data_IF_956076453319
#
_entry.id   IF_956076453319
#
_cell.length_a   1.000
_cell.length_b   1.000
_cell.length_c   1.000
_cell.angle_alpha   90.00
_cell.angle_beta   90.00
_cell.angle_gamma   90.00
#
_symmetry.space_group_name_H-M   'P 1'
#
loop_
_entity.id
_entity.type
_entity.pdbx_description
1 polymer ?
#
# COMPACT_ATOMS: atom_id res chain seq x y z
N UNK A 1 -19.18 -0.19 -6.10
CA UNK A 1 -18.66 -1.59 -6.55
C UNK A 1 -19.40 -1.03 -7.89
N UNK A 2 -20.63 -0.33 -7.99
CA UNK A 2 -21.31 -0.40 -9.73
C UNK A 2 -20.38 0.34 -10.33
N UNK A 3 -19.44 1.29 -10.19
CA UNK A 3 -18.74 2.37 -11.09
C UNK A 3 -17.63 0.85 -11.99
N UNK A 4 -17.05 -0.19 -10.99
CA UNK A 4 -16.44 -1.25 -11.58
C UNK A 4 -17.32 -2.33 -12.51
N UNK A 5 -18.17 -2.15 -12.27
CA UNK A 5 -19.04 -2.60 -13.26
C UNK A 5 -19.63 -2.20 -14.69
N UNK A 6 -19.82 -0.84 -14.88
CA UNK A 6 -19.73 -0.33 -15.81
C UNK A 6 -18.60 0.33 -16.16
N UNK A 7 -17.40 -0.07 -15.61
CA UNK A 7 -16.16 0.30 -16.67
C UNK A 7 -16.01 -1.25 -17.64
N UNK A 8 -15.86 -2.19 -16.61
CA UNK A 8 -15.70 -3.57 -17.26
C UNK A 8 -16.68 -4.30 -18.44
N UNK A 9 -17.60 -3.41 -17.72
CA UNK A 9 -19.00 -3.85 -19.16
C UNK A 9 -18.67 -2.57 -20.46
N UNK A 10 -18.49 -1.71 -20.26
CA UNK A 10 -18.03 -0.25 -21.24
C UNK A 10 -17.15 -1.16 -22.04
N UNK A 11 -15.75 -1.73 -21.51
CA UNK A 11 -14.53 -2.29 -21.93
C UNK A 11 -15.54 -3.62 -23.13
N UNK A 12 -16.02 -4.21 -22.51
CA UNK A 12 -16.20 -5.60 -23.10
C UNK A 12 -17.18 -5.31 -24.06
N UNK A 13 -18.45 -4.34 -24.01
CA UNK A 13 -19.41 -3.81 -25.33
C UNK A 13 -18.55 -3.42 -26.54
N UNK A 14 -17.35 -2.46 -26.04
CA UNK A 14 -16.40 -1.67 -27.04
C UNK A 14 -15.50 -2.57 -27.54
N UNK A 15 -15.13 -3.92 -27.15
CA UNK A 15 -14.30 -4.83 -27.64
C UNK A 15 -15.21 -5.98 -28.32
N UNK A 16 -16.69 -6.50 -28.29
CA UNK A 16 -17.15 -6.98 -28.87
C UNK A 16 -17.84 -6.63 -29.68
N UNK A 17 -18.71 -5.30 -29.85
CA UNK A 17 -19.36 -4.78 -30.46
C UNK A 17 -19.11 -3.27 -31.36
N UNK A 18 -17.66 -3.46 -31.36
CA UNK A 18 -16.63 -2.35 -32.29
C UNK A 18 -17.32 -0.77 -32.21
N UNK A 19 -17.48 0.21 -32.85
CA UNK A 19 -17.83 1.24 -32.64
C UNK A 19 -19.59 1.11 -33.04
N UNK A 20 -19.97 -0.04 -33.79
CA UNK A 20 -21.11 -0.62 -34.06
C UNK A 20 -22.28 0.01 -32.90
N UNK A 21 -21.42 -0.51 -31.52
CA UNK A 21 -22.38 -0.94 -30.26
C UNK A 21 -22.35 0.57 -29.38
N UNK A 22 -21.72 1.69 -30.11
CA UNK A 22 -21.36 3.10 -29.67
C UNK A 22 -23.13 3.79 -30.13
N UNK A 23 -23.59 3.92 -28.40
CA UNK A 23 -24.91 5.08 -28.90
C UNK A 23 -24.42 6.23 -29.98
N UNK A 24 -25.66 6.80 -30.57
CA UNK A 24 -25.39 7.77 -31.59
C UNK A 24 -24.58 9.03 -31.38
N UNK A 25 -24.45 9.62 -29.67
CA UNK A 25 -24.22 10.34 -29.27
C UNK A 25 -22.19 10.82 -29.61
N UNK A 26 -22.06 9.20 -29.07
CA UNK A 26 -20.20 9.06 -28.93
C UNK A 26 -20.10 8.93 -30.18
N UNK A 27 -20.59 8.56 -31.33
CA UNK A 27 -20.12 8.17 -32.85
C UNK A 27 -20.13 9.63 -33.30
N UNK A 28 -21.28 10.66 -33.09
CA UNK A 28 -21.01 12.36 -33.06
C UNK A 28 -19.60 13.33 -32.99
N UNK A 29 -19.90 12.92 -31.59
CA UNK A 29 -18.77 13.00 -30.78
C UNK A 29 -17.20 12.45 -31.54
N UNK A 30 -17.26 11.74 -31.89
CA UNK A 30 -15.85 11.03 -31.90
C UNK A 30 -16.00 11.98 -33.67
N UNK A 31 -16.82 11.48 -34.33
CA UNK A 31 -16.68 12.08 -35.86
C UNK A 31 -16.46 13.35 -35.76
N UNK A 32 -16.81 14.27 -35.08
CA UNK A 32 -16.53 15.68 -34.98
C UNK A 32 -15.02 16.20 -34.34
N UNK A 33 -14.69 15.05 -33.41
CA UNK A 33 -13.13 15.28 -32.76
C UNK A 33 -12.21 15.00 -33.85
N UNK A 34 -12.30 13.97 -34.95
CA UNK A 34 -11.62 13.67 -35.72
C UNK A 34 -11.20 14.74 -36.81
N UNK A 35 -12.88 15.34 -37.55
CA UNK A 35 -12.88 16.36 -38.53
C UNK A 35 -11.89 17.83 -37.92
N UNK A 36 -12.15 17.81 -36.33
CA UNK A 36 -12.12 19.46 -35.97
C UNK A 36 -10.52 19.36 -35.78
N UNK A 37 -9.69 18.29 -35.39
CA UNK A 37 -8.55 17.68 -35.12
C UNK A 37 -7.60 17.07 -36.36
N UNK A 38 -8.31 17.22 -37.69
CA UNK A 38 -7.62 16.46 -38.95
C UNK A 38 -7.35 15.22 -38.34
N UNK A 39 -7.52 14.46 -37.73
CA UNK A 39 -6.93 13.09 -37.02
C UNK A 39 -7.69 11.69 -37.83
N UNK A 40 -6.44 11.03 -38.59
CA UNK A 40 -6.87 9.35 -39.11
C UNK A 40 -7.50 9.17 -38.18
N UNK A 41 -8.31 7.81 -38.21
CA UNK A 41 -8.55 7.03 -37.52
C UNK A 41 -7.66 5.56 -36.40
N UNK A 42 -6.27 5.75 -37.47
CA UNK A 42 -4.61 5.28 -37.08
C UNK A 42 -4.67 6.00 -35.81
N UNK A 43 -4.23 7.44 -36.11
CA UNK A 43 -3.96 8.15 -34.98
C UNK A 43 -4.96 8.03 -33.91
N UNK A 44 -6.12 8.10 -33.86
CA UNK A 44 -7.08 7.70 -32.62
C UNK A 44 -6.96 6.50 -31.94
N UNK A 45 -6.42 5.07 -32.88
CA UNK A 45 -6.32 3.86 -32.46
C UNK A 45 -4.95 4.09 -31.64
N UNK A 46 -3.97 5.07 -32.33
CA UNK A 46 -2.81 4.77 -31.30
C UNK A 46 -2.69 5.71 -29.92
N UNK A 47 -3.71 6.66 -29.67
CA UNK A 47 -3.99 7.31 -28.74
C UNK A 47 -4.93 7.00 -27.82
N UNK A 48 -5.51 5.75 -28.12
CA UNK A 48 -6.26 4.87 -27.55
C UNK A 48 -5.44 4.36 -26.91
N UNK A 49 -4.63 2.89 -27.35
CA UNK A 49 -3.43 2.84 -27.45
C UNK A 49 -2.28 3.26 -26.19
N UNK A 50 -1.85 4.19 -26.50
CA UNK A 50 -1.09 5.01 -25.49
C UNK A 50 -1.80 5.16 -24.06
N UNK A 51 -3.20 5.59 -23.97
CA UNK A 51 -3.79 6.58 -22.99
C UNK A 51 -4.34 5.70 -22.33
N UNK A 52 -5.24 4.55 -22.86
CA UNK A 52 -6.16 3.96 -22.43
C UNK A 52 -6.05 2.08 -22.78
N UNK A 53 -5.65 1.54 -23.43
CA UNK A 53 -5.75 0.48 -24.00
C UNK A 53 -4.37 -0.45 -23.50
N UNK A 54 -3.54 0.02 -22.47
CA UNK A 54 -2.05 -0.13 -22.59
C UNK A 54 -1.85 -1.56 -21.79
N UNK A 55 -2.34 -2.48 -22.59
CA UNK A 55 -2.15 -3.62 -22.20
C UNK A 55 -1.05 -4.48 -22.78
N UNK A 56 -0.09 -4.38 -21.53
CA UNK A 56 1.36 -4.57 -21.77
C UNK A 56 2.11 -3.98 -22.27
N UNK A 57 2.17 -2.63 -22.02
CA UNK A 57 2.94 -1.10 -22.16
C UNK A 57 3.48 -1.03 -21.06
N UNK A 58 4.32 -0.21 -20.94
CA UNK A 58 5.30 0.33 -20.00
C UNK A 58 3.96 0.78 -18.67
N UNK A 59 4.11 0.64 -17.44
CA UNK A 59 3.61 0.65 -16.22
C UNK A 59 3.08 1.99 -16.53
N UNK A 60 1.96 2.58 -16.69
CA UNK A 60 1.37 4.24 -16.58
C UNK A 60 1.95 4.53 -14.90
N UNK A 61 2.40 5.94 -15.13
CA UNK A 61 2.44 6.40 -13.59
C UNK A 61 1.80 7.75 -13.30
N UNK A 62 1.00 7.90 -12.47
CA UNK A 62 0.07 8.74 -11.87
C UNK A 62 0.46 9.68 -10.90
N UNK A 63 0.41 10.87 -10.97
CA UNK A 63 0.83 11.70 -10.28
C UNK A 63 -0.19 13.12 -9.97
N UNK A 64 -0.29 12.73 -8.73
CA UNK A 64 -1.68 14.30 -8.11
C UNK A 64 -0.73 14.37 -6.98
N UNK A 65 -0.82 16.15 -7.50
CA UNK A 65 -0.31 17.35 -6.61
C UNK A 65 -1.56 18.37 -6.18
N UNK A 66 -1.26 17.80 -4.20
CA UNK A 66 -2.15 19.12 -4.21
C UNK A 66 -1.84 20.57 -4.48
N UNK A 67 -2.25 21.69 -5.12
CA UNK A 67 -1.82 23.05 -4.47
C UNK A 67 -2.90 24.11 -3.86
N UNK A 68 -1.58 24.67 -3.03
CA UNK A 68 -2.66 25.92 -2.66
C UNK A 68 -1.61 26.93 -2.57
N UNK A 69 -2.08 28.05 -3.18
CA UNK A 69 -1.38 29.31 -3.19
C UNK A 69 -0.42 29.26 -4.29
N UNK A 70 -0.52 28.40 -5.33
CA UNK A 70 0.06 28.36 -6.77
C UNK A 70 1.73 27.50 -6.00
N UNK A 71 1.38 26.80 -4.79
CA UNK A 71 2.50 25.83 -4.60
C UNK A 71 1.93 24.60 -4.29
N UNK A 72 2.42 23.18 -4.63
CA UNK A 72 2.21 21.91 -4.08
C UNK A 72 2.72 21.90 -2.78
N UNK A 73 1.48 21.91 -2.50
CA UNK A 73 1.80 21.32 -0.81
C UNK A 73 1.96 19.62 -0.63
N UNK A 74 1.32 19.18 -1.41
CA UNK A 74 1.69 17.51 -1.27
C UNK A 74 1.34 16.94 -2.48
N UNK A 75 2.00 15.61 -3.02
CA UNK A 75 1.98 14.88 -4.44
C UNK A 75 2.22 13.27 -3.37
N UNK A 76 1.04 12.44 -4.77
CA UNK A 76 1.02 11.13 -4.37
C UNK A 76 1.20 10.62 -5.66
N UNK A 77 1.75 9.51 -5.74
CA UNK A 77 2.24 8.64 -6.87
C UNK A 77 1.79 7.59 -6.99
N UNK A 78 1.09 6.80 -8.12
CA UNK A 78 0.61 5.80 -8.05
C UNK A 78 0.73 5.30 -9.46
N UNK A 79 1.97 4.01 -9.49
CA UNK A 79 1.89 3.29 -10.22
C UNK A 79 1.93 1.46 -9.97
N UNK A 80 1.71 0.93 -11.08
CA UNK A 80 2.24 -0.85 -10.48
C UNK A 80 3.64 -0.80 -9.98
N UNK A 81 3.73 -1.16 -9.05
CA UNK A 81 5.02 -1.39 -8.03
C UNK A 81 5.53 -2.89 -8.39
N UNK A 82 6.89 -3.10 -8.92
CA UNK A 82 7.23 -4.46 -8.60
C UNK A 82 8.21 -4.47 -7.32
N UNK A 83 8.76 -3.28 -6.47
CA UNK A 83 9.58 -3.58 -5.09
C UNK A 83 8.57 -3.24 -3.92
N UNK A 84 8.31 -4.10 -2.98
CA UNK A 84 8.07 -3.70 -1.91
C UNK A 84 8.70 -3.43 -0.91
N UNK A 85 8.38 -2.68 0.31
CA UNK A 85 9.21 -2.93 1.58
C UNK A 85 8.43 -2.39 2.61
N UNK A 86 8.37 -2.52 4.11
CA UNK A 86 8.34 -2.66 5.53
C UNK A 86 8.23 -1.54 5.78
N UNK A 87 7.04 -1.01 5.99
CA UNK A 87 7.17 -0.12 7.28
C UNK A 87 6.61 -0.25 8.38
N UNK A 88 7.19 -0.32 9.56
CA UNK A 88 7.14 -0.93 10.88
C UNK A 88 7.04 0.56 11.62
N UNK A 89 5.93 0.84 12.68
CA UNK A 89 5.64 1.75 13.70
C UNK A 89 5.26 1.34 15.02
N UNK A 90 5.73 1.13 15.80
CA UNK A 90 5.62 1.19 17.31
C UNK A 90 5.58 2.43 17.97
N UNK A 91 4.43 1.71 18.70
CA UNK A 91 3.83 3.26 19.92
C UNK A 91 5.20 3.54 21.06
N UNK A 92 5.75 2.82 21.07
CA UNK A 92 6.72 3.14 22.28
C UNK A 92 8.66 2.16 21.87
N UNK A 93 9.30 2.73 22.12
CA UNK A 93 10.67 1.80 22.24
C UNK A 93 11.08 1.82 23.14
N UNK A 94 10.97 2.64 24.61
CA UNK A 94 11.30 1.95 25.72
C UNK A 94 9.82 1.19 26.67
N UNK A 95 10.11 0.05 27.42
CA UNK A 95 9.01 -0.18 28.09
C UNK A 95 9.40 -0.31 29.48
N UNK A 96 8.20 0.06 30.70
CA UNK A 96 8.91 0.09 31.82
C UNK A 96 7.70 -1.02 33.09
N UNK A 97 8.56 -1.71 33.09
CA UNK A 97 8.00 -2.62 33.63
C UNK A 97 7.41 -2.15 35.57
N UNK A 98 6.41 -2.48 35.82
CA UNK A 98 6.41 -2.07 37.39
C UNK A 98 5.67 -3.16 38.18
N UNK A 99 4.86 -3.16 38.69
CA UNK A 99 3.70 -3.94 39.23
C UNK A 99 2.91 -5.10 38.16
N UNK A 100 2.85 -4.77 36.87
CA UNK A 100 2.36 -5.47 35.67
C UNK A 100 3.74 -5.36 34.35
N UNK A 101 3.44 -6.46 33.11
CA UNK A 101 3.88 -6.01 32.35
C UNK A 101 3.66 -4.64 31.35
N UNK A 102 4.50 -4.29 31.00
CA UNK A 102 4.43 -3.02 29.56
C UNK A 102 4.33 -3.72 28.37
N UNK A 103 3.33 -2.70 27.33
CA UNK A 103 3.56 -2.88 26.38
C UNK A 103 3.50 -2.24 25.06
N UNK A 104 4.26 -2.65 23.97
CA UNK A 104 4.61 -1.89 22.97
C UNK A 104 3.46 -2.40 21.85
N UNK A 105 2.25 -1.55 21.21
CA UNK A 105 1.77 -1.63 20.05
C UNK A 105 3.05 -1.57 18.70
N UNK A 106 3.04 -2.67 17.58
CA UNK A 106 4.01 -3.04 16.73
C UNK A 106 2.84 -2.87 15.33
N UNK A 107 2.71 -2.02 14.78
CA UNK A 107 2.15 -1.94 13.01
C UNK A 107 2.99 -2.30 12.25
N UNK A 108 2.85 -2.53 11.35
CA UNK A 108 3.62 -3.17 9.72
C UNK A 108 2.08 -2.84 8.69
N UNK A 109 3.28 -2.08 7.45
CA UNK A 109 2.24 -2.06 6.53
C UNK A 109 3.16 -2.56 5.30
N UNK A 110 2.91 -2.49 4.16
CA UNK A 110 3.59 -3.27 3.26
C UNK A 110 3.47 -1.73 2.13
N UNK A 111 4.62 -1.36 2.20
CA UNK A 111 4.08 -0.46 0.99
C UNK A 111 4.98 -0.59 -0.57
N UNK A 112 4.45 0.12 -1.28
CA UNK A 112 4.93 0.04 -2.37
C UNK A 112 6.76 1.16 -2.99
N UNK A 113 7.38 1.23 -3.79
CA UNK A 113 8.28 2.06 -3.56
C UNK A 113 7.91 3.83 -3.94
N UNK A 114 6.60 4.19 -3.97
CA UNK A 114 5.98 5.36 -3.68
C UNK A 114 5.66 6.03 -2.68
N UNK A 115 5.67 4.33 -1.69
CA UNK A 115 5.31 4.62 -0.20
C UNK A 115 3.99 4.63 0.11
N UNK A 116 3.35 4.57 -1.47
CA UNK A 116 1.76 3.92 -1.01
C UNK A 116 1.26 2.80 -0.84
N UNK A 117 0.37 2.11 0.35
CA UNK A 117 0.30 0.90 0.61
C UNK A 117 0.13 -0.16 -0.42
N UNK A 118 0.59 -1.19 -0.11
CA UNK A 118 0.17 -2.06 -1.14
C UNK A 118 -1.17 -3.35 -0.95
N UNK A 119 -2.29 -2.99 -1.33
CA UNK A 119 -3.20 -3.74 -0.93
C UNK A 119 -3.35 -5.18 -1.16
N UNK A 120 -3.19 -5.41 -2.36
CA UNK A 120 -2.67 -6.34 -2.72
C UNK A 120 -1.90 -7.32 -2.26
N UNK A 121 -0.87 -7.11 -1.67
CA UNK A 121 0.38 -7.95 -0.73
C UNK A 121 -0.49 -8.48 0.65
N UNK A 122 -0.53 -9.35 0.28
CA UNK A 122 -1.61 -10.39 1.17
C UNK A 122 -0.71 -11.51 1.44
N UNK A 123 0.96 -11.02 1.85
CA UNK A 123 1.40 -12.17 2.68
C UNK A 123 2.14 -12.27 4.22
N UNK A 124 2.33 -13.40 4.26
CA UNK A 124 2.72 -13.83 5.62
C UNK A 124 3.55 -12.66 6.53
N UNK A 125 3.87 -12.01 7.51
CA UNK A 125 4.16 -11.37 8.40
C UNK A 125 5.26 -12.28 9.16
N UNK A 126 6.25 -12.41 9.40
CA UNK A 126 6.96 -12.98 10.46
C UNK A 126 7.71 -11.98 11.42
N UNK A 127 7.51 -12.59 12.65
CA UNK A 127 7.63 -11.62 14.25
C UNK A 127 8.49 -12.64 15.14
N UNK A 128 10.05 -12.18 15.29
CA UNK A 128 10.74 -13.17 16.07
C UNK A 128 11.53 -11.76 16.45
N UNK A 129 11.57 -12.45 18.02
CA UNK A 129 11.79 -11.53 19.35
C UNK A 129 12.82 -12.15 19.92
N UNK A 130 14.35 -11.64 20.64
CA UNK A 130 14.96 -11.48 21.34
C UNK A 130 15.43 -11.15 22.58
N UNK A 131 15.41 -11.18 23.39
CA UNK A 131 16.11 -10.51 24.92
C UNK A 131 14.79 -10.71 25.83
N UNK A 132 14.98 -9.30 26.63
CA UNK A 132 13.75 -9.29 27.26
C UNK A 132 12.14 -8.86 27.02
N UNK A 133 11.98 -9.63 25.99
CA UNK A 133 10.66 -9.18 25.80
C UNK A 133 10.03 -10.43 25.45
N UNK A 134 8.86 -10.50 24.88
CA UNK A 134 7.81 -11.50 24.44
C UNK A 134 6.79 -10.93 24.08
N UNK A 135 6.48 -11.92 22.28
CA UNK A 135 5.07 -11.56 21.47
C UNK A 135 3.77 -11.84 22.41
N UNK A 136 3.31 -10.83 21.87
CA UNK A 136 1.57 -11.12 22.22
C UNK A 136 0.83 -11.70 21.00
N UNK A 137 0.52 -12.79 20.80
CA UNK A 137 0.18 -13.49 19.35
C UNK A 137 1.02 -14.33 18.81
N UNK A 138 0.58 -14.58 17.97
CA UNK A 138 1.32 -15.59 16.94
C UNK A 138 2.33 -15.16 15.95
N UNK A 139 3.72 -15.87 16.14
CA UNK A 139 4.82 -15.39 15.54
C UNK A 139 4.79 -14.77 13.81
N UNK A 140 3.45 -15.37 13.41
CA UNK A 140 3.08 -15.20 12.29
C UNK A 140 1.99 -14.55 11.84
N UNK A 141 1.65 -13.50 11.17
CA UNK A 141 -0.08 -13.39 11.03
C UNK A 141 -0.15 -12.99 8.98
N UNK A 142 -0.95 -13.15 8.50
CA UNK A 142 -0.90 -12.41 7.71
C UNK A 142 -1.52 -10.97 7.15
N UNK A 143 -0.80 -10.10 6.23
CA UNK A 143 -1.08 -8.67 5.84
C UNK A 143 -2.37 -8.84 5.36
N UNK A 144 -3.25 -8.49 5.72
CA UNK A 144 -4.57 -8.00 4.99
C UNK A 144 -4.99 -6.59 4.64
N UNK A 145 -4.74 -6.78 3.40
CA UNK A 145 -4.89 -5.29 2.73
C UNK A 145 -3.99 -4.73 2.89
N UNK A 146 -2.67 -5.36 2.81
CA UNK A 146 -1.24 -4.83 3.11
C UNK A 146 -0.60 -4.41 4.58
N UNK A 147 -1.69 -4.63 5.37
CA UNK A 147 -1.36 -4.28 7.12
C UNK A 147 -1.29 -5.24 7.75
N UNK A 148 -0.57 -5.40 8.89
CA UNK A 148 -0.88 -6.11 10.02
C UNK A 148 -0.73 -5.34 11.72
N UNK A 149 0.06 -5.97 12.24
CA UNK A 149 0.85 -5.91 13.74
C UNK A 149 0.59 -7.04 14.51
N UNK A 150 1.22 -6.92 15.96
CA UNK A 150 1.36 -7.42 17.13
C UNK A 150 1.47 -6.44 18.26
N UNK A 151 2.00 -7.27 18.95
CA UNK A 151 1.97 -6.75 20.21
C UNK A 151 3.73 -7.21 20.93
N UNK A 152 4.21 -6.28 21.82
CA UNK A 152 5.12 -6.83 22.27
C UNK A 152 5.11 -6.62 24.13
N UNK A 153 5.36 -7.56 24.65
CA UNK A 153 5.21 -7.50 25.92
C UNK A 153 6.34 -7.62 26.66
N UNK A 154 7.00 -7.17 28.07
CA UNK A 154 8.03 -7.03 29.46
C UNK A 154 7.69 -8.61 29.58
N UNK A 155 8.90 -9.12 30.37
CA UNK A 155 8.82 -10.62 30.86
C UNK A 155 9.40 -11.22 32.01
N UNK A 156 9.38 -9.71 33.06
CA UNK A 156 9.81 -9.08 34.12
C UNK A 156 11.44 -9.42 34.49
N UNK A 157 12.30 -8.54 33.47
CA UNK A 157 13.88 -8.79 33.06
C UNK A 157 14.11 -7.75 32.70
N UNK A 158 14.85 -6.56 33.19
CA UNK A 158 15.13 -5.48 32.68
C UNK A 158 16.43 -6.00 31.36
N UNK A 159 16.88 -5.07 30.71
CA UNK A 159 17.83 -5.52 29.81
C UNK A 159 17.23 -4.77 27.67
N UNK A 160 17.97 -5.50 26.51
CA UNK A 160 17.13 -5.10 25.44
C UNK A 160 16.42 -6.44 24.84
N UNK A 161 15.56 -6.12 24.36
CA UNK A 161 14.90 -6.45 22.91
C UNK A 161 14.85 -6.29 21.38
N UNK A 162 15.13 -7.37 21.41
CA UNK A 162 15.22 -7.25 19.54
C UNK A 162 14.36 -7.64 18.37
N UNK A 163 13.12 -6.58 17.84
CA UNK A 163 12.24 -7.34 17.52
C UNK A 163 13.01 -7.22 15.67
N UNK A 164 12.45 -8.49 14.90
CA UNK A 164 12.78 -8.75 13.60
C UNK A 164 11.49 -8.66 13.25
N UNK A 165 11.10 -7.72 12.04
CA UNK A 165 9.79 -8.32 11.14
C UNK A 165 9.91 -8.95 9.96
N UNK A 166 9.60 -9.76 9.07
CA UNK A 166 10.33 -9.82 8.10
C UNK A 166 8.70 -10.35 7.08
N UNK A 167 9.10 -10.05 5.81
CA UNK A 167 7.59 -10.76 4.37
C UNK A 167 8.43 -10.77 3.62
N UNK A 168 7.80 -12.07 2.59
CA UNK A 168 8.15 -11.94 1.41
C UNK A 168 8.90 -11.08 0.18
N UNK A 169 9.53 -11.09 -0.51
CA UNK A 169 9.40 -10.03 -1.64
C UNK A 169 10.27 -8.69 -0.31
N UNK A 170 10.66 -8.35 0.96
CA UNK A 170 10.79 -7.57 1.31
C UNK A 170 12.04 -7.72 2.30
N UNK A 171 13.02 -6.63 2.46
CA UNK A 171 13.86 -6.80 3.22
C UNK A 171 13.48 -6.13 4.84
N UNK A 172 14.04 -7.42 5.72
CA UNK A 172 13.56 -7.26 7.17
C UNK A 172 14.11 -5.73 7.87
N UNK A 173 13.03 -5.55 8.68
CA UNK A 173 13.27 -4.81 9.83
C UNK A 173 13.41 -5.00 10.85
N UNK A 174 14.55 -4.29 11.46
CA UNK A 174 15.10 -4.79 12.53
C UNK A 174 14.71 -3.96 13.83
N UNK A 175 14.07 -3.69 15.08
CA UNK A 175 13.47 -2.40 15.83
C UNK A 175 14.40 -3.28 17.15
N UNK A 176 14.92 -2.19 18.09
CA UNK A 176 15.43 -2.09 19.39
C UNK A 176 14.90 -1.78 19.92
N UNK A 177 14.34 -2.06 21.16
CA UNK A 177 13.95 -1.59 22.37
C UNK A 177 14.52 -1.73 24.25
N UNK A 178 14.03 -0.78 25.29
CA UNK A 178 15.28 -1.24 25.92
C UNK A 178 13.74 -1.18 27.28
N UNK A 179 14.08 -2.32 28.00
CA UNK A 179 13.52 -2.79 28.98
C UNK A 179 13.65 -2.24 30.44
N UNK A 180 13.33 -1.36 31.01
CA UNK A 180 13.22 -0.99 32.52
C UNK A 180 12.91 -1.83 33.42
N UNK A 181 12.88 -1.84 34.54
CA UNK A 181 12.13 -2.64 35.53
C UNK A 181 12.48 -1.84 36.74
N UNK A 182 10.87 -1.25 37.42
CA UNK A 182 11.06 -0.46 38.54
C UNK A 182 10.52 -1.45 39.40
N UNK A 183 11.46 -1.62 40.83
CA UNK A 183 10.80 -2.82 41.82
C UNK A 183 9.87 -1.87 42.65
N UNK A 184 8.68 -2.38 42.78
CA UNK A 184 7.68 -1.47 43.30
C UNK A 184 7.62 -1.57 44.83
N UNK A 185 8.06 -0.06 44.76
CA UNK A 185 7.85 0.62 46.33
C UNK A 185 6.21 0.53 46.74
N UNK A 186 6.64 -0.91 48.09
CA UNK A 186 5.44 -0.79 48.38
C UNK A 186 5.76 0.19 49.97
N UNK A 187 4.89 1.43 49.58
CA UNK A 187 4.67 2.19 51.24
C UNK A 187 3.51 1.33 51.68
#
# INVERSE_FOLDING_TARGET
YEICACLVGSEMCIRDSGLAGLPLAYKVKFGWCMLRYKMAFKDGVALYGKYVGNWGGEATRWRFDAVQDGNVVRSVTLCPSAKLHLEVKVSRTTLREQDTYDMAAVRVRILDENGAPAPYAQFPVQFTVDGSAALVGPQTAVAEGGMTGTYLRTVGTAGEAVLTVSAPQTQPVVLRFTIEKEDAVWN
#
